data_IF_131561976267
#
_entry.id   IF_131561976267
#
_cell.length_a   1.000
_cell.length_b   1.000
_cell.length_c   1.000
_cell.angle_alpha   90.00
_cell.angle_beta   90.00
_cell.angle_gamma   90.00
#
_symmetry.space_group_name_H-M   'P 1'
#
loop_
_entity.id
_entity.type
_entity.pdbx_description
1 polymer ?
#
# COMPACT_ATOMS: atom_id res chain seq x y z
N UNK A 1 23.97 -4.55 4.55
CA UNK A 1 23.21 -5.03 6.10
C UNK A 1 23.81 -6.36 5.19
N UNK A 2 24.13 -7.36 6.37
CA UNK A 2 24.72 -8.84 5.72
C UNK A 2 23.53 -9.71 5.57
N UNK A 3 23.66 -10.06 4.49
CA UNK A 3 22.14 -10.79 4.15
C UNK A 3 20.74 -9.93 3.31
N UNK A 4 21.01 -8.98 3.20
CA UNK A 4 20.56 -7.90 2.47
C UNK A 4 20.99 -8.12 0.72
N UNK A 5 20.22 -8.52 0.13
CA UNK A 5 20.21 -8.35 -1.29
C UNK A 5 19.50 -7.05 -2.42
N UNK A 6 20.52 -6.13 -2.53
CA UNK A 6 19.71 -5.14 -3.09
C UNK A 6 19.62 -5.23 -4.40
N UNK A 7 18.17 -4.64 -5.33
CA UNK A 7 18.06 -4.64 -6.49
C UNK A 7 17.94 -3.44 -6.85
N UNK A 8 18.21 -3.11 -7.98
CA UNK A 8 18.59 -1.50 -8.76
C UNK A 8 17.47 -1.41 -9.99
N UNK A 9 16.49 -1.42 -9.50
CA UNK A 9 15.16 -1.58 -9.93
C UNK A 9 14.08 -1.24 -9.64
N UNK A 10 13.22 -0.65 -10.88
CA UNK A 10 11.82 0.12 -9.93
C UNK A 10 10.76 -0.42 -9.55
N UNK A 11 10.36 -0.30 -8.25
CA UNK A 11 9.18 -1.22 -7.11
C UNK A 11 8.11 -2.20 -7.87
N UNK A 12 7.72 -1.17 -8.94
CA UNK A 12 6.69 -1.85 -10.09
C UNK A 12 7.38 -2.80 -11.23
N UNK A 13 8.51 -2.47 -11.54
CA UNK A 13 9.17 -3.78 -11.95
C UNK A 13 9.33 -4.83 -10.92
N UNK A 14 9.99 -4.41 -10.06
CA UNK A 14 10.10 -5.93 -8.96
C UNK A 14 8.92 -6.88 -8.57
N UNK A 15 7.53 -5.52 -8.72
CA UNK A 15 5.96 -6.52 -8.19
C UNK A 15 5.95 -7.38 -9.45
N UNK A 16 5.79 -6.62 -10.60
CA UNK A 16 5.25 -7.21 -12.07
C UNK A 16 6.17 -8.50 -12.19
N UNK A 17 7.72 -8.72 -12.07
CA UNK A 17 8.80 -10.40 -11.89
C UNK A 17 8.18 -10.93 -11.43
N UNK A 18 6.78 -10.69 -10.02
CA UNK A 18 6.97 -11.84 -9.24
C UNK A 18 7.23 -11.93 -7.40
N UNK A 19 7.68 -10.43 -7.53
CA UNK A 19 8.76 -10.26 -6.22
C UNK A 19 7.45 -10.34 -5.17
N UNK A 20 6.48 -10.62 -5.23
CA UNK A 20 5.49 -10.56 -3.90
C UNK A 20 4.74 -11.64 -4.12
N UNK A 21 4.44 -11.87 -2.56
CA UNK A 21 3.34 -12.88 -2.74
C UNK A 21 2.27 -12.98 -1.43
N UNK A 22 1.58 -13.70 -1.25
CA UNK A 22 0.41 -14.21 -0.15
C UNK A 22 0.66 -13.43 1.16
N UNK A 23 1.73 -13.61 1.33
CA UNK A 23 2.76 -12.94 2.77
C UNK A 23 3.18 -11.94 2.67
N UNK A 24 3.54 -10.61 1.56
CA UNK A 24 3.61 -9.30 1.40
C UNK A 24 2.84 -8.94 1.82
N UNK A 25 3.21 -7.43 2.15
CA UNK A 25 2.78 -6.49 2.48
C UNK A 25 3.70 -5.31 1.62
N UNK A 26 2.69 -4.60 0.88
CA UNK A 26 3.56 -3.34 0.24
C UNK A 26 3.02 -1.94 0.43
N UNK A 27 3.71 -1.41 0.88
CA UNK A 27 3.51 0.02 1.36
C UNK A 27 4.25 1.35 0.70
N UNK A 28 3.70 2.26 -0.24
CA UNK A 28 3.99 3.46 -1.05
C UNK A 28 4.01 4.22 -0.01
N UNK A 29 4.94 4.62 0.30
CA UNK A 29 5.53 5.77 1.12
C UNK A 29 6.03 6.92 0.76
N UNK A 30 6.13 6.78 -0.70
CA UNK A 30 7.07 8.42 -1.14
C UNK A 30 5.78 9.04 -1.40
N UNK A 31 6.64 10.46 -1.62
CA UNK A 31 5.72 11.92 -2.27
C UNK A 31 5.38 11.93 -4.05
N UNK A 32 6.21 10.97 -4.60
CA UNK A 32 6.47 10.99 -5.87
C UNK A 32 5.25 9.98 -6.56
N UNK A 33 3.77 10.25 -7.58
CA UNK A 33 3.21 9.77 -7.75
C UNK A 33 3.46 8.66 -9.06
N UNK A 34 4.95 9.19 -9.79
CA UNK A 34 5.33 8.39 -10.94
C UNK A 34 5.71 7.01 -10.18
N UNK A 35 6.14 6.34 -8.79
CA UNK A 35 6.81 5.69 -8.01
C UNK A 35 5.34 4.95 -7.21
N UNK A 36 4.93 5.56 -6.49
CA UNK A 36 3.74 4.97 -5.95
C UNK A 36 2.97 4.59 -6.91
N UNK A 37 2.16 4.83 -7.99
CA UNK A 37 1.30 4.46 -8.76
C UNK A 37 1.05 3.57 -9.80
N UNK A 38 2.61 3.84 -10.12
CA UNK A 38 3.24 2.40 -11.11
C UNK A 38 3.43 0.86 -9.96
N UNK A 39 3.57 1.16 -8.75
CA UNK A 39 3.77 0.38 -7.98
C UNK A 39 2.91 -0.45 -7.51
N UNK A 40 1.72 0.63 -6.93
CA UNK A 40 -0.08 -0.23 -6.37
C UNK A 40 -0.15 -0.44 -7.79
N UNK A 41 -0.51 -0.05 -9.07
CA UNK A 41 -1.05 -0.59 -10.18
C UNK A 41 -0.35 -1.75 -10.46
N UNK A 42 0.67 -2.39 -9.74
CA UNK A 42 1.29 -3.97 -10.24
C UNK A 42 0.90 -4.59 -9.00
N UNK A 43 1.30 -3.68 -7.44
CA UNK A 43 0.51 -4.33 -6.79
C UNK A 43 -0.69 -5.10 -6.35
N UNK A 44 -2.03 -4.38 -7.12
CA UNK A 44 -3.53 -4.71 -6.93
C UNK A 44 -3.31 -6.13 -7.78
N UNK A 45 -2.54 -6.64 -8.76
CA UNK A 45 -2.48 -7.83 -9.22
C UNK A 45 -2.13 -8.78 -8.95
N UNK A 46 -1.51 -9.01 -7.75
CA UNK A 46 -0.49 -9.74 -7.51
C UNK A 46 -1.53 -10.46 -5.74
N UNK A 47 -0.88 -11.38 -5.19
CA UNK A 47 -1.63 -12.25 -4.11
C UNK A 47 -1.15 -11.52 -2.30
N UNK A 48 -0.31 -10.01 -2.53
CA UNK A 48 -0.30 -9.46 -1.40
C UNK A 48 -1.24 -9.17 -0.68
N UNK A 49 -1.24 -9.65 0.49
CA UNK A 49 -2.22 -9.17 1.21
C UNK A 49 -2.42 -7.99 1.71
N UNK A 50 -1.58 -7.32 1.97
CA UNK A 50 -1.71 -5.84 2.55
C UNK A 50 -1.19 -4.35 1.21
N UNK A 51 -1.63 -3.89 0.52
CA UNK A 51 -1.18 -2.37 -0.40
C UNK A 51 -1.80 -1.32 0.55
N UNK A 52 -1.06 -0.48 0.85
CA UNK A 52 -0.83 0.87 1.33
C UNK A 52 -0.62 1.80 0.93
N UNK A 53 -1.08 2.81 0.72
CA UNK A 53 -0.99 4.10 0.39
C UNK A 53 -1.15 5.24 1.09
N UNK A 54 0.63 5.78 1.48
CA UNK A 54 0.55 7.19 2.48
C UNK A 54 -0.03 8.47 2.10
N UNK A 55 -0.51 9.13 2.97
CA UNK A 55 -1.25 10.27 2.92
C UNK A 55 -2.92 10.95 3.62
N UNK A 56 -2.82 12.23 3.09
CA UNK A 56 -4.22 12.71 3.95
C UNK A 56 -5.08 11.75 3.46
N UNK A 57 -6.44 11.80 3.67
CA UNK A 57 -7.86 11.42 2.74
C UNK A 57 -8.07 12.29 1.46
N UNK A 58 -7.92 13.60 1.77
CA UNK A 58 -7.75 14.28 0.35
C UNK A 58 -6.97 13.94 -1.24
N UNK A 59 -5.42 13.43 -0.36
CA UNK A 59 -4.70 13.23 -1.53
C UNK A 59 -5.00 12.06 -1.94
N UNK A 60 -4.97 10.77 -0.52
CA UNK A 60 -6.07 9.71 -1.09
C UNK A 60 -6.81 9.03 -1.91
N UNK A 61 -8.10 10.08 -1.55
CA UNK A 61 -8.99 10.36 -2.77
C UNK A 61 -8.49 10.61 -4.26
N UNK A 62 -7.70 11.41 -4.19
CA UNK A 62 -7.28 11.49 -5.68
C UNK A 62 -6.61 10.82 -6.24
N UNK A 63 -5.74 9.97 -5.29
CA UNK A 63 -4.93 8.94 -5.79
C UNK A 63 -5.94 7.94 -6.44
N UNK A 64 -6.29 7.22 -5.63
CA UNK A 64 -7.39 6.60 -5.95
C UNK A 64 -8.17 6.26 -7.34
N UNK A 65 -8.83 7.77 -7.23
CA UNK A 65 -9.46 8.28 -8.82
C UNK A 65 -8.50 8.05 -9.79
N UNK A 66 -7.19 8.91 -10.14
CA UNK A 66 -6.20 8.67 -10.82
C UNK A 66 -6.05 7.07 -11.09
N UNK A 67 -5.90 6.13 -10.20
CA UNK A 67 -5.55 4.95 -10.16
C UNK A 67 -6.40 4.31 -10.91
N UNK A 68 -7.91 4.89 -10.67
CA UNK A 68 -9.16 3.58 -11.52
C UNK A 68 -8.82 4.04 -12.73
N UNK A 69 -8.47 5.62 -13.39
CA UNK A 69 -8.26 6.16 -14.39
C UNK A 69 -7.54 5.62 -15.38
N UNK A 70 -6.30 5.63 -14.62
CA UNK A 70 -5.23 5.42 -15.38
C UNK A 70 -4.77 3.59 -15.92
N UNK A 71 -5.13 2.86 -14.71
CA UNK A 71 -5.10 1.36 -14.35
C UNK A 71 -6.20 1.18 -14.91
N UNK A 72 -7.14 1.12 -14.93
CA UNK A 72 -8.70 0.51 -15.99
C UNK A 72 -9.41 0.10 -14.62
N UNK A 73 -8.98 0.58 -13.20
CA UNK A 73 -8.98 -0.22 -11.81
C UNK A 73 -10.24 -0.77 -11.74
N UNK A 74 -11.44 -1.27 -11.87
CA UNK A 74 -12.91 -1.42 -11.24
C UNK A 74 -12.97 -0.62 -9.72
N UNK A 75 -13.96 -0.83 -8.96
CA UNK A 75 -14.14 -0.47 -7.66
C UNK A 75 -13.82 -2.15 -6.56
N UNK A 76 -13.53 -2.87 -7.30
CA UNK A 76 -13.46 -4.49 -6.19
C UNK A 76 -11.72 -4.30 -6.51
N UNK A 77 -11.28 -4.16 -7.08
CA UNK A 77 -9.41 -3.62 -7.15
C UNK A 77 -9.05 -2.53 -6.51
N UNK A 78 -9.20 -1.55 -6.70
CA UNK A 78 -9.62 -0.06 -5.74
C UNK A 78 -9.87 -0.31 -3.95
N UNK A 79 -10.54 -1.53 -3.54
CA UNK A 79 -10.72 -1.66 -2.60
C UNK A 79 -9.57 -2.22 -1.99
N UNK A 80 -8.90 -2.75 -2.56
CA UNK A 80 -7.31 -3.57 -2.42
C UNK A 80 -6.50 -2.50 -1.48
N UNK A 81 -6.84 -1.28 -1.91
CA UNK A 81 -5.68 -0.07 -1.54
C UNK A 81 -6.48 0.45 -0.36
N UNK A 82 -5.13 0.57 0.94
CA UNK A 82 -5.56 0.58 2.29
C UNK A 82 -5.04 2.20 2.19
N UNK A 83 -5.60 3.80 1.58
CA UNK A 83 -5.63 4.87 1.53
C UNK A 83 -6.44 5.57 2.05
N UNK A 84 -6.05 6.56 3.39
CA UNK A 84 -5.13 6.50 3.97
C UNK A 84 -4.50 5.33 4.72
N UNK A 85 -2.84 4.98 4.53
CA UNK A 85 -2.35 3.34 5.02
C UNK A 85 -2.86 3.82 7.02
N UNK A 86 -2.49 2.83 7.40
CA UNK A 86 -2.72 3.03 8.42
C UNK A 86 -4.45 2.69 9.81
N UNK A 87 -4.27 2.20 10.55
CA UNK A 87 -5.33 3.18 11.31
C UNK A 87 -5.81 4.27 12.25
N UNK A 88 -6.34 4.99 12.48
CA UNK A 88 -6.82 6.31 12.73
C UNK A 88 -6.36 6.26 14.44
N UNK A 89 -5.31 6.27 14.86
CA UNK A 89 -4.72 6.38 16.41
C UNK A 89 -4.40 7.84 16.69
N UNK A 90 -4.37 8.88 15.57
CA UNK A 90 -4.29 10.38 16.02
C UNK A 90 -3.03 10.20 15.79
N UNK A 91 -2.58 9.45 15.17
CA UNK A 91 -0.67 9.33 15.07
C UNK A 91 -0.13 10.52 14.64
N UNK A 92 0.82 11.46 14.57
CA UNK A 92 1.22 13.27 14.59
C UNK A 92 2.77 12.64 14.12
N UNK A 93 3.39 11.78 14.54
CA UNK A 93 4.72 11.69 14.66
C UNK A 93 5.33 10.69 13.37
N UNK A 94 6.30 10.87 13.23
CA UNK A 94 6.86 9.23 12.47
C UNK A 94 6.52 7.88 13.26
N UNK A 95 6.97 8.07 14.33
CA UNK A 95 7.01 6.69 14.59
C UNK A 95 5.64 6.30 15.48
N UNK A 96 4.57 6.84 15.75
CA UNK A 96 3.16 6.83 15.76
C UNK A 96 2.64 6.28 14.38
N UNK A 97 3.25 7.02 13.70
CA UNK A 97 2.29 6.68 12.17
C UNK A 97 3.25 5.18 11.95
N UNK A 98 4.21 4.46 12.33
CA UNK A 98 4.49 3.35 11.74
C UNK A 98 4.04 2.54 12.66
N UNK A 99 3.61 3.06 13.48
CA UNK A 99 2.65 2.15 14.99
C UNK A 99 0.87 2.01 14.13
N UNK A 100 0.77 3.02 13.72
CA UNK A 100 -0.48 2.92 12.96
C UNK A 100 -0.29 2.41 11.52
N UNK A 101 0.54 2.44 10.90
CA UNK A 101 0.37 0.96 9.97
C UNK A 101 0.86 0.01 10.24
N UNK A 102 1.48 -0.61 11.03
CA UNK A 102 1.55 -1.92 11.76
C UNK A 102 0.67 -2.38 11.79
N UNK A 103 -0.32 -1.70 12.61
CA UNK A 103 -1.67 -1.91 13.65
C UNK A 103 -2.13 -2.72 12.50
N UNK A 104 -2.62 -1.17 11.29
CA UNK A 104 -3.86 -1.90 10.00
C UNK A 104 -3.04 -2.80 9.48
N UNK A 105 -1.69 -3.08 9.50
CA UNK A 105 -0.96 -4.53 8.47
C UNK A 105 -1.25 -5.54 9.67
N UNK A 106 -1.30 -5.93 10.58
CA UNK A 106 -1.61 -6.83 11.80
C UNK A 106 -3.12 -7.23 11.39
N UNK A 107 -3.95 -6.24 11.10
CA UNK A 107 -5.65 -5.96 11.42
C UNK A 107 -6.24 -7.00 9.97
N UNK A 108 -5.11 -6.31 9.39
CA UNK A 108 -6.01 -7.32 7.84
C UNK A 108 -5.42 -8.86 8.13
N UNK A 109 -4.13 -8.66 8.39
CA UNK A 109 -3.49 -10.43 8.46
C UNK A 109 -4.08 -11.37 8.99
N UNK A 110 -4.87 -10.58 9.93
CA UNK A 110 -5.80 -11.47 11.33
C UNK A 110 -7.24 -11.59 10.76
N UNK A 111 -7.68 -11.33 9.61
CA UNK A 111 -9.03 -10.99 9.24
C UNK A 111 -10.04 -9.56 9.50
N UNK A 112 -9.52 -8.57 10.54
CA UNK A 112 -10.18 -8.13 11.33
C UNK A 112 -11.19 -6.72 10.26
N UNK A 113 -12.22 -6.82 10.71
CA UNK A 113 -12.73 -5.60 9.74
C UNK A 113 -12.49 -3.80 10.50
N UNK A 114 -12.40 -3.15 9.23
CA UNK A 114 -11.58 -1.59 9.73
C UNK A 114 -13.26 -1.29 11.09
N UNK A 115 -14.12 -1.45 10.79
CA UNK A 115 -15.41 -1.55 11.21
C UNK A 115 -15.13 -2.02 12.89
N UNK A 116 -14.68 -2.76 13.13
CA UNK A 116 -14.31 -3.48 14.59
C UNK A 116 -13.34 -3.01 15.27
N UNK A 117 -12.28 -1.78 14.87
CA UNK A 117 -11.13 -1.09 15.20
C UNK A 117 -11.77 0.20 15.46
#
# INVERSE_FOLDING_TARGET
MPGVEVRGVLPAVFIAEGGCHSSTAVLALTHDPKLDDLSMLEAVRTEAFYIGAMGSMRTSSKRLERLGRIGGLDARVLKRIHAPIGLNLGSKTPSEIAIAVMADILRVANGVSRAEV
#
